data_IF_232648266278
#
_entry.id   IF_232648266278
#
_cell.length_a   1.000
_cell.length_b   1.000
_cell.length_c   1.000
_cell.angle_alpha   90.00
_cell.angle_beta   90.00
_cell.angle_gamma   90.00
#
_symmetry.space_group_name_H-M   'P 1'
#
loop_
_entity.id
_entity.type
_entity.pdbx_description
1 polymer ?
#
# COMPACT_ATOMS: atom_id res chain seq x y z
N UNK A 1 21.88 4.93 -9.65
CA UNK A 1 20.89 5.24 -8.37
C UNK A 1 19.67 4.70 -8.63
N UNK A 2 18.96 3.72 -7.46
CA UNK A 2 18.16 2.95 -6.85
C UNK A 2 17.08 3.56 -6.53
N UNK A 3 15.91 4.66 -7.22
CA UNK A 3 15.56 5.23 -6.05
C UNK A 3 14.68 4.44 -4.81
N UNK A 4 14.43 5.31 -3.97
CA UNK A 4 14.19 4.54 -2.80
C UNK A 4 12.50 4.01 -2.88
N UNK A 5 12.10 3.13 -2.42
CA UNK A 5 10.26 3.02 -2.41
C UNK A 5 9.81 4.13 -1.54
N UNK A 6 8.27 4.30 -2.07
CA UNK A 6 7.65 5.36 -1.10
C UNK A 6 6.86 4.50 0.12
N UNK A 7 6.96 4.85 1.04
CA UNK A 7 5.86 4.94 2.23
C UNK A 7 5.29 5.84 2.45
N UNK A 8 3.94 5.69 2.74
CA UNK A 8 2.63 6.58 3.04
C UNK A 8 2.25 6.27 4.47
N UNK A 9 2.39 7.15 5.47
CA UNK A 9 1.84 7.49 6.61
C UNK A 9 1.15 8.09 6.65
N UNK A 10 0.12 7.79 7.52
CA UNK A 10 -1.23 8.08 7.23
C UNK A 10 -1.53 7.93 9.03
N UNK A 11 -1.35 9.50 10.23
CA UNK A 11 -1.89 9.16 11.21
C UNK A 11 -2.41 10.79 11.75
N UNK A 12 -3.11 11.19 12.68
CA UNK A 12 -3.58 12.26 13.20
C UNK A 12 -2.35 12.75 14.04
N UNK A 13 -1.67 11.54 14.37
CA UNK A 13 -1.04 11.88 15.87
C UNK A 13 0.33 12.10 14.54
N UNK A 14 0.92 13.58 15.18
CA UNK A 14 2.23 13.60 14.70
C UNK A 14 3.58 13.45 15.54
N UNK A 15 3.47 12.78 16.45
CA UNK A 15 4.47 12.11 17.38
C UNK A 15 4.77 10.17 16.53
N UNK A 16 3.66 9.96 16.50
CA UNK A 16 3.19 8.13 15.89
C UNK A 16 4.10 8.40 14.25
N UNK A 17 3.37 9.81 13.88
CA UNK A 17 4.09 9.91 11.82
C UNK A 17 5.70 10.38 12.45
N UNK A 18 6.07 10.96 13.55
CA UNK A 18 7.49 11.23 13.49
C UNK A 18 8.39 10.18 14.15
N UNK A 19 7.86 9.18 15.08
CA UNK A 19 8.14 7.72 15.59
C UNK A 19 8.75 6.73 13.68
N UNK A 20 7.33 6.62 13.00
CA UNK A 20 7.31 5.91 12.01
C UNK A 20 8.47 6.30 11.00
N UNK A 21 8.37 7.78 10.60
CA UNK A 21 9.52 8.30 9.62
C UNK A 21 11.10 7.64 10.51
N UNK A 22 11.41 8.29 11.27
CA UNK A 22 12.31 7.64 11.79
C UNK A 22 13.22 6.42 11.65
N UNK A 23 11.81 5.25 11.76
CA UNK A 23 11.99 4.10 11.48
C UNK A 23 12.84 3.95 10.30
N UNK A 24 12.00 4.56 9.40
CA UNK A 24 12.31 3.93 7.92
C UNK A 24 12.59 5.23 6.92
N UNK A 25 13.04 6.43 7.40
CA UNK A 25 13.40 7.39 6.77
C UNK A 25 14.82 6.81 5.96
N UNK A 26 15.45 5.87 6.38
CA UNK A 26 16.89 5.54 5.46
C UNK A 26 16.76 4.81 4.16
N UNK A 27 15.51 3.76 4.62
CA UNK A 27 15.45 2.59 3.42
C UNK A 27 14.10 3.81 2.91
N UNK A 28 13.65 4.25 2.94
CA UNK A 28 12.08 4.66 2.37
C UNK A 28 12.05 6.39 2.13
N UNK A 29 11.59 6.44 1.22
CA UNK A 29 11.10 7.86 0.61
C UNK A 29 9.60 7.98 1.55
N UNK A 30 9.68 9.11 2.45
CA UNK A 30 8.76 9.04 3.75
C UNK A 30 7.61 9.94 2.61
N UNK A 31 6.10 9.57 2.65
CA UNK A 31 5.40 10.63 2.40
C UNK A 31 3.93 10.49 3.42
N UNK A 32 3.61 11.98 4.14
CA UNK A 32 2.83 11.76 5.79
C UNK A 32 1.45 12.20 5.24
N UNK A 33 0.59 11.74 5.61
CA UNK A 33 -0.99 12.57 6.11
C UNK A 33 -1.88 12.53 6.94
N UNK A 34 -2.54 13.45 7.68
CA UNK A 34 -3.03 13.79 8.62
C UNK A 34 -4.53 13.14 9.15
N UNK A 35 -4.91 12.39 8.08
CA UNK A 35 -6.13 12.49 7.61
C UNK A 35 -6.57 11.43 6.52
N UNK A 36 -7.91 10.15 6.44
CA UNK A 36 -7.92 9.51 5.10
C UNK A 36 -8.11 9.90 3.99
N UNK A 37 -8.53 10.97 4.01
CA UNK A 37 -9.28 12.08 3.12
C UNK A 37 -7.86 12.27 2.11
N UNK A 38 -6.61 13.12 2.95
CA UNK A 38 -5.43 13.63 2.53
C UNK A 38 -4.61 12.34 2.05
N UNK A 39 -4.47 11.22 2.95
CA UNK A 39 -4.05 10.14 2.69
C UNK A 39 -4.50 9.57 1.09
N UNK A 40 -5.66 9.66 1.19
CA UNK A 40 -6.56 8.93 -0.31
C UNK A 40 -5.68 9.68 -1.38
N UNK A 41 -5.93 11.35 -1.38
CA UNK A 41 -5.61 12.22 -2.21
C UNK A 41 -3.81 11.78 -2.79
N UNK A 42 -2.69 11.67 -1.57
CA UNK A 42 -1.50 11.51 -1.46
C UNK A 42 -1.13 10.02 -2.26
N UNK A 43 -2.09 8.99 -2.02
CA UNK A 43 -2.01 7.55 -2.39
C UNK A 43 -2.35 7.51 -4.20
N UNK A 44 -2.93 8.67 -4.74
CA UNK A 44 -3.82 8.44 -5.76
C UNK A 44 -2.69 9.19 -6.64
N UNK A 45 -2.04 9.92 -6.19
CA UNK A 45 -1.09 10.99 -6.71
C UNK A 45 -0.03 10.55 -6.85
N UNK A 46 0.38 9.92 -5.49
CA UNK A 46 2.15 9.18 -5.46
C UNK A 46 2.38 7.82 -5.76
N UNK A 47 1.11 7.13 -5.28
CA UNK A 47 1.57 5.74 -5.51
C UNK A 47 2.52 5.07 -5.14
N UNK A 48 2.14 5.13 -3.69
CA UNK A 48 3.30 4.42 -2.79
C UNK A 48 3.32 3.19 -2.94
N UNK A 49 4.44 2.29 -2.68
CA UNK A 49 5.05 1.11 -2.71
C UNK A 49 4.15 0.25 -1.51
N UNK A 50 4.00 0.97 -0.14
CA UNK A 50 3.27 0.55 1.01
C UNK A 50 2.68 1.76 1.68
N UNK A 51 1.78 1.74 2.32
CA UNK A 51 0.86 2.00 3.09
C UNK A 51 0.53 1.57 4.78
N UNK A 52 1.33 2.81 5.05
CA UNK A 52 0.47 2.31 6.76
C UNK A 52 -0.28 3.41 7.46
N UNK A 53 -1.28 3.14 7.74
CA UNK A 53 -2.50 3.85 8.53
C UNK A 53 -2.91 3.71 9.78
N UNK A 54 -3.18 4.81 10.50
CA UNK A 54 -3.74 4.51 11.65
C UNK A 54 -5.33 4.00 11.09
N UNK A 55 -6.15 3.42 12.16
CA UNK A 55 -7.49 3.21 12.00
C UNK A 55 -8.58 4.28 12.68
N UNK A 56 -8.03 5.05 13.56
CA UNK A 56 -8.87 6.57 14.00
C UNK A 56 -8.54 7.68 13.66
N UNK A 57 -8.84 8.11 12.67
CA UNK A 57 -8.54 9.32 12.10
C UNK A 57 -9.89 10.07 11.29
N UNK A 58 -9.68 11.20 11.81
CA UNK A 58 -10.52 12.22 11.41
C UNK A 58 -11.30 12.37 9.79
N UNK A 59 -12.31 12.99 9.47
CA UNK A 59 -13.12 12.94 7.76
C UNK A 59 -12.83 11.42 7.55
N UNK A 60 -11.98 10.84 7.34
CA UNK A 60 -12.42 9.66 6.91
C UNK A 60 -11.17 8.55 7.67
N UNK A 61 -11.63 7.39 8.48
CA UNK A 61 -11.02 6.21 9.13
C UNK A 61 -10.25 5.61 8.05
N UNK A 62 -9.56 4.59 8.79
CA UNK A 62 -8.72 4.16 8.22
C UNK A 62 -9.34 2.71 7.53
N UNK A 63 -10.51 2.51 7.96
CA UNK A 63 -11.15 1.48 7.16
C UNK A 63 -11.33 1.84 6.18
N UNK A 64 -12.66 2.85 5.93
CA UNK A 64 -12.90 3.61 4.89
C UNK A 64 -11.72 3.93 3.69
N UNK A 65 -10.30 4.71 4.37
CA UNK A 65 -9.47 4.82 3.46
C UNK A 65 -9.11 3.23 2.60
N UNK A 66 -8.73 2.14 3.55
CA UNK A 66 -8.27 1.24 2.85
C UNK A 66 -9.01 0.41 1.83
N UNK A 67 -10.56 0.87 2.17
CA UNK A 67 -12.20 0.62 1.22
C UNK A 67 -11.48 1.04 -0.30
N UNK A 68 -11.49 2.15 0.26
CA UNK A 68 -11.81 3.19 -1.24
C UNK A 68 -10.11 2.61 -2.19
N UNK A 69 -8.74 3.01 -1.32
CA UNK A 69 -7.83 2.56 -1.84
C UNK A 69 -8.00 1.54 -2.50
N UNK A 70 -8.51 0.10 -2.22
CA UNK A 70 -8.49 -1.33 -2.71
C UNK A 70 -9.62 -1.19 -3.94
N UNK A 71 -10.33 -0.28 -4.16
CA UNK A 71 -11.34 -0.08 -5.16
C UNK A 71 -11.13 0.57 -6.06
N UNK A 72 -10.04 1.17 -5.88
CA UNK A 72 -9.62 2.02 -6.97
C UNK A 72 -8.27 1.20 -7.70
N UNK A 73 -8.59 1.18 -9.25
CA UNK A 73 -7.27 0.69 -9.94
C UNK A 73 -6.27 0.83 -9.96
N UNK A 74 -6.32 2.25 -9.80
CA UNK A 74 -4.34 2.55 -9.30
C UNK A 74 -3.98 2.31 -8.50
N UNK A 75 -4.62 1.53 -7.34
CA UNK A 75 -4.31 1.67 -5.62
C UNK A 75 -4.30 0.56 -5.30
N UNK A 76 -5.58 -0.23 -6.01
CA UNK A 76 -5.54 -1.24 -5.44
C UNK A 76 -4.43 -2.74 -5.22
N UNK A 77 -3.82 -2.87 -5.71
CA UNK A 77 -2.39 -3.21 -5.19
C UNK A 77 -1.10 -3.07 -4.33
N UNK A 78 -1.55 -1.91 -3.92
CA UNK A 78 -0.57 -1.30 -2.75
C UNK A 78 -0.74 -1.81 -1.39
N UNK A 79 0.34 -2.24 -0.59
CA UNK A 79 -0.47 -3.38 0.10
C UNK A 79 -0.66 -2.13 1.24
N UNK A 80 -1.56 -2.34 2.26
CA UNK A 80 -2.05 -1.88 3.19
C UNK A 80 -1.99 -2.67 4.89
N UNK A 81 -0.91 -1.67 5.27
CA UNK A 81 -1.27 -2.31 6.64
C UNK A 81 -1.63 -1.17 7.50
N UNK A 82 -2.64 -1.76 8.49
CA UNK A 82 -3.89 -1.02 9.75
C UNK A 82 -2.66 -1.00 11.27
N UNK A 83 -2.61 0.14 11.47
CA UNK A 83 -2.27 0.45 13.33
C UNK A 83 -3.72 0.60 14.17
N UNK A 84 -3.89 -0.38 14.87
CA UNK A 84 -5.05 -0.16 15.72
C UNK A 84 -4.67 0.32 17.47
N UNK A 85 -5.47 0.73 17.84
CA UNK A 85 -5.53 0.64 19.32
C UNK A 85 -6.12 -0.89 19.93
N UNK A 86 -5.29 -1.33 21.16
CA UNK A 86 -5.68 -2.39 21.58
C UNK A 86 -7.48 -2.89 21.63
N UNK A 87 -7.30 -3.64 21.09
CA UNK A 87 -8.87 -4.97 20.62
C UNK A 87 -9.79 -4.74 21.33
N UNK A 88 -11.25 -3.90 20.99
CA UNK A 88 -12.42 -4.32 20.74
C UNK A 88 -12.72 -5.50 20.33
N UNK A 89 -13.64 -6.41 20.09
CA UNK A 89 -13.74 -7.14 19.40
C UNK A 89 -14.58 -6.89 18.01
N UNK A 90 -14.88 -5.72 18.26
CA UNK A 90 -15.48 -4.81 17.10
C UNK A 90 -14.77 -4.17 16.27
N UNK A 91 -13.68 -3.64 16.97
CA UNK A 91 -12.43 -3.59 15.61
C UNK A 91 -11.75 -4.68 15.26
N UNK A 92 -11.79 -5.56 15.71
CA UNK A 92 -11.98 -6.78 14.97
C UNK A 92 -12.20 -7.66 13.74
N UNK A 93 -13.59 -7.54 13.87
CA UNK A 93 -15.06 -8.03 12.78
C UNK A 93 -14.14 -6.82 11.69
N UNK A 94 -14.23 -5.41 12.34
CA UNK A 94 -14.60 -4.30 10.81
C UNK A 94 -12.65 -4.70 10.21
N UNK A 95 -12.28 -5.31 10.90
CA UNK A 95 -10.73 -5.79 10.50
C UNK A 95 -11.13 -7.20 9.55
N UNK A 96 -11.79 -7.63 9.89
CA UNK A 96 -11.87 -8.51 8.59
C UNK A 96 -12.61 -8.41 7.98
N UNK A 97 -13.84 -7.25 8.25
CA UNK A 97 -14.25 -6.65 6.92
C UNK A 97 -13.74 -5.84 6.04
N UNK A 98 -11.95 -4.78 6.34
CA UNK A 98 -11.55 -4.60 5.78
C UNK A 98 -10.40 -5.54 4.44
N UNK A 99 -9.64 -4.74 4.12
CA UNK A 99 -8.89 -5.44 2.93
C UNK A 99 -7.39 -5.30 2.69
N UNK A 100 -7.39 -4.77 3.99
CA UNK A 100 -6.03 -4.56 4.99
C UNK A 100 -5.11 -5.75 4.70
N UNK A 101 -3.95 -5.38 4.32
CA UNK A 101 -2.87 -6.72 4.13
C UNK A 101 -1.99 -7.28 5.08
N UNK A 102 -2.38 -6.14 6.29
CA UNK A 102 -1.70 -6.57 7.79
C UNK A 102 -2.60 -5.67 8.74
N UNK A 103 -2.29 -6.22 9.88
CA UNK A 103 -3.35 -5.55 11.32
C UNK A 103 -2.26 -6.05 12.26
N UNK A 104 -1.68 -4.05 12.96
CA UNK A 104 -0.47 -4.23 14.16
C UNK A 104 -1.60 -3.48 15.02
N UNK A 105 -1.31 -4.03 16.09
CA UNK A 105 -1.71 -3.45 17.58
C UNK A 105 -1.01 -2.05 17.81
N UNK A 106 -1.19 -0.93 18.55
CA UNK A 106 -0.75 -0.39 19.07
C UNK A 106 -0.57 -0.20 20.94
N UNK A 107 0.54 -0.48 21.61
CA UNK A 107 1.66 0.33 20.87
C UNK A 107 2.52 -0.62 19.90
N UNK A 108 3.35 -0.64 19.35
CA UNK A 108 3.99 -1.42 18.04
C UNK A 108 5.21 -1.55 18.41
N UNK A 109 5.76 -2.89 17.96
CA UNK A 109 7.24 -3.27 17.91
C UNK A 109 7.69 -2.63 16.71
N UNK A 110 8.90 -1.79 16.57
CA UNK A 110 9.58 -1.25 15.59
C UNK A 110 10.30 -2.36 14.35
N UNK A 111 10.67 -3.38 14.99
CA UNK A 111 11.13 -4.71 14.11
C UNK A 111 9.93 -5.14 13.48
N UNK A 112 8.51 -5.43 14.20
CA UNK A 112 7.80 -5.83 13.69
C UNK A 112 7.12 -5.46 12.72
N UNK A 113 7.02 -3.89 12.88
CA UNK A 113 6.24 -2.51 11.73
C UNK A 113 7.22 -2.90 11.17
N UNK A 114 8.43 -2.95 10.61
CA UNK A 114 9.72 -2.67 9.65
C UNK A 114 9.58 -4.16 8.92
N UNK A 115 9.31 -5.32 9.40
CA UNK A 115 9.80 -6.69 8.56
C UNK A 115 8.11 -6.90 8.07
N UNK A 116 7.24 -6.28 8.22
CA UNK A 116 5.73 -6.67 8.12
C UNK A 116 5.90 -5.46 6.76
N UNK A 117 6.49 -4.05 6.53
CA UNK A 117 6.55 -3.61 5.66
C UNK A 117 7.35 -4.13 4.46
N UNK A 118 8.66 -4.51 4.95
CA UNK A 118 9.82 -5.42 3.93
C UNK A 118 8.92 -6.52 3.40
N UNK A 119 8.30 -7.06 4.05
CA UNK A 119 7.87 -8.81 3.49
C UNK A 119 6.60 -8.29 2.32
N UNK A 120 5.78 -7.71 2.90
CA UNK A 120 4.54 -7.19 1.47
C UNK A 120 5.34 -6.45 0.40
N UNK A 121 5.75 -5.61 0.40
CA UNK A 121 6.77 -4.73 -0.47
C UNK A 121 7.50 -6.09 -1.20
N UNK A 122 8.31 -6.81 -0.71
CA UNK A 122 9.02 -8.50 -1.35
C UNK A 122 7.69 -9.24 -2.14
N UNK A 123 6.77 -9.21 -1.49
CA UNK A 123 5.56 -10.01 -1.62
C UNK A 123 5.01 -9.64 -3.00
N UNK A 124 4.94 -8.44 -2.96
CA UNK A 124 4.02 -7.67 -4.10
C UNK A 124 5.40 -7.41 -5.55
N UNK A 125 6.64 -7.51 -5.44
CA UNK A 125 7.81 -7.57 -5.89
C UNK A 125 7.60 -9.35 -6.91
N UNK A 126 7.57 -10.26 -5.89
CA UNK A 126 7.31 -11.53 -5.94
C UNK A 126 6.31 -11.39 -7.63
N UNK A 127 5.14 -11.24 -7.07
CA UNK A 127 4.24 -11.23 -7.92
C UNK A 127 3.67 -10.56 -9.32
N UNK A 128 4.50 -9.56 -9.38
CA UNK A 128 4.74 -8.91 -10.52
C UNK A 128 5.80 -8.94 -11.30
N UNK A 129 6.82 -9.29 -10.89
CA UNK A 129 7.54 -10.32 -11.58
C UNK A 129 7.18 -11.78 -12.19
N UNK A 130 6.58 -12.70 -11.39
CA UNK A 130 5.77 -14.10 -12.19
C UNK A 130 4.76 -13.55 -13.01
N UNK A 131 3.87 -12.31 -13.18
CA UNK A 131 2.98 -11.93 -13.73
C UNK A 131 3.31 -11.31 -15.02
N UNK A 132 4.47 -10.84 -14.92
CA UNK A 132 5.74 -10.04 -16.17
C UNK A 132 6.13 -11.13 -16.76
N UNK A 133 6.70 -12.43 -16.48
CA UNK A 133 7.73 -13.72 -16.92
C UNK A 133 6.04 -14.31 -17.08
N UNK A 134 4.97 -14.70 -17.17
CA UNK A 134 3.68 -15.32 -17.95
C UNK A 134 3.45 -14.81 -18.93
N UNK A 135 2.97 -13.00 -19.09
CA UNK A 135 2.73 -12.76 -20.14
C UNK A 135 3.83 -12.41 -21.53
N UNK A 136 5.45 -12.42 -21.16
CA UNK A 136 6.01 -12.54 -22.17
C UNK A 136 6.37 -14.28 -22.41
N UNK A 137 5.96 -15.38 -21.84
CA UNK A 137 5.78 -16.37 -22.24
C UNK A 137 5.00 -17.15 -22.92
N UNK A 138 3.56 -16.21 -23.00
CA UNK A 138 2.86 -16.94 -23.48
C UNK A 138 1.46 -15.78 -24.22
N UNK A 139 2.00 -15.08 -25.18
CA UNK A 139 1.29 -14.10 -25.85
C UNK A 139 -0.21 -14.48 -26.08
N UNK A 140 0.09 -15.89 -27.27
CA UNK A 140 -1.24 -16.47 -27.56
C UNK A 140 -2.25 -16.82 -26.69
N UNK A 141 -1.98 -17.36 -25.70
CA UNK A 141 -3.70 -17.72 -25.04
C UNK A 141 -4.06 -16.91 -23.83
N UNK A 142 -4.03 -15.84 -24.20
CA UNK A 142 -4.82 -15.06 -23.26
C UNK A 142 -6.12 -14.78 -24.10
N UNK A 143 -7.31 -15.60 -23.88
CA UNK A 143 -8.68 -15.72 -23.50
C UNK A 143 -9.04 -13.99 -22.69
N UNK A 144 -9.10 -13.21 -23.16
CA UNK A 144 -9.20 -11.85 -22.82
C UNK A 144 -10.76 -12.27 -22.27
N UNK A 145 -11.12 -11.80 -20.54
CA UNK A 145 -12.31 -11.28 -20.05
C UNK A 145 -12.59 -10.37 -19.77
N UNK A 146 -13.16 -9.78 -19.06
CA UNK A 146 -13.34 -7.99 -18.63
C UNK A 146 -12.29 -8.09 -17.29
N UNK A 147 -12.28 -9.00 -16.89
CA UNK A 147 -11.40 -9.17 -15.67
C UNK A 147 -10.27 -8.65 -16.01
N UNK A 148 -9.52 -9.49 -17.04
CA UNK A 148 -8.48 -9.83 -17.40
C UNK A 148 -8.19 -8.36 -18.05
N UNK A 149 -8.74 -7.83 -18.80
CA UNK A 149 -8.83 -6.46 -19.31
C UNK A 149 -8.07 -5.48 -18.78
N UNK A 150 -9.11 -5.26 -17.55
CA UNK A 150 -8.41 -4.67 -15.68
C UNK A 150 -7.22 -4.64 -15.66
N UNK A 151 -6.88 -6.09 -15.35
CA UNK A 151 -5.41 -6.71 -15.19
C UNK A 151 -4.39 -6.13 -16.21
N UNK A 152 -4.64 -5.97 -17.31
CA UNK A 152 -4.12 -6.16 -18.36
C UNK A 152 -3.19 -4.19 -17.85
N UNK A 153 -4.29 -3.62 -18.24
CA UNK A 153 -4.49 -2.56 -18.31
C UNK A 153 -3.51 -2.10 -16.95
N UNK A 154 -3.59 -2.50 -16.04
CA UNK A 154 -3.05 -2.10 -14.75
C UNK A 154 -1.64 -2.13 -14.82
N UNK A 155 -1.09 -3.63 -15.18
CA UNK A 155 0.09 -3.85 -15.76
C UNK A 155 0.86 -2.88 -16.49
N UNK A 156 0.03 -2.77 -17.72
CA UNK A 156 0.38 -1.33 -18.73
C UNK A 156 0.47 -0.25 -17.90
N UNK A 157 0.10 0.10 -16.92
CA UNK A 157 0.32 1.39 -15.82
C UNK A 157 1.32 1.24 -15.11
N UNK A 158 1.77 0.18 -14.61
CA UNK A 158 2.79 -0.05 -13.87
C UNK A 158 4.20 0.08 -14.71
N UNK A 159 3.85 -0.58 -15.67
CA UNK A 159 4.98 -0.62 -16.45
C UNK A 159 5.43 0.58 -17.18
N UNK A 160 4.63 1.64 -17.83
CA UNK A 160 4.79 2.74 -17.98
C UNK A 160 5.51 3.45 -17.26
N UNK A 161 4.69 3.79 -15.94
CA UNK A 161 5.56 4.48 -14.72
C UNK A 161 6.70 4.27 -14.72
N UNK A 162 7.04 2.56 -14.51
CA UNK A 162 8.43 2.00 -14.50
C UNK A 162 9.26 2.21 -15.54
N UNK A 163 9.08 2.68 -16.62
CA UNK A 163 9.28 2.37 -17.74
C UNK A 163 9.87 4.35 -17.50
N UNK A 164 8.51 4.93 -17.14
CA UNK A 164 9.16 6.24 -17.78
C UNK A 164 10.46 6.92 -16.38
N UNK A 165 10.08 5.91 -15.34
CA UNK A 165 11.34 6.31 -13.95
C UNK A 165 12.64 5.98 -14.77
N UNK A 166 13.08 4.80 -15.39
CA UNK A 166 13.92 4.26 -15.85
C UNK A 166 14.68 5.19 -17.19
N UNK A 167 14.14 6.34 -17.77
CA UNK A 167 15.01 7.18 -18.70
C UNK A 167 15.69 8.40 -18.26
N UNK A 168 16.48 8.18 -16.80
CA UNK A 168 16.94 9.02 -16.15
C UNK A 168 18.24 8.41 -15.71
#
# INVERSE_FOLDING_TARGET
ETELPILLIADDNAEIRSVLRDIFKTDYQILEARDGEEALQVALKEIPDCIISDVMMPKMDGFEFTKQTKNNELTSFIPVILLTAKTSDEAHLEGLKSTADAYLTKPFNNEIVKSTVNQLIAERKKLHLRYSQELILKPVDIVVNSVDEKFIDKLQHILKKELSNSEF
#
